data_IF_468390280004
#
_entry.id   IF_468390280004
#
_cell.length_a   1.000
_cell.length_b   1.000
_cell.length_c   1.000
_cell.angle_alpha   90.00
_cell.angle_beta   90.00
_cell.angle_gamma   90.00
#
_symmetry.space_group_name_H-M   'P 1'
#
loop_
_entity.id
_entity.type
_entity.pdbx_description
1 polymer ?
#
# COMPACT_ATOMS: atom_id res chain seq x y z
N UNK A 1 -35.00 -12.41 -12.59
CA UNK A 1 -35.11 -11.32 -13.22
C UNK A 1 -34.16 -10.14 -12.88
N UNK A 2 -33.22 -9.86 -13.39
CA UNK A 2 -32.38 -8.64 -12.39
C UNK A 2 -32.30 -7.84 -11.78
N UNK A 3 -32.39 -8.06 -10.24
CA UNK A 3 -32.57 -7.08 -9.54
C UNK A 3 -32.40 -5.49 -9.84
N UNK A 4 -33.22 -4.71 -10.04
CA UNK A 4 -32.98 -3.18 -10.68
C UNK A 4 -32.28 -2.47 -9.15
N UNK A 5 -30.79 -1.91 -9.16
CA UNK A 5 -29.89 -1.04 -8.18
C UNK A 5 -30.75 -0.17 -7.41
N UNK A 6 -31.16 -0.60 -6.07
CA UNK A 6 -31.96 0.28 -5.80
C UNK A 6 -31.45 2.43 -6.05
N UNK A 7 -32.46 3.09 -5.88
CA UNK A 7 -31.73 4.58 -5.94
C UNK A 7 -30.61 5.00 -5.49
N UNK A 8 -30.20 5.14 -4.28
CA UNK A 8 -29.68 5.39 -3.44
C UNK A 8 -27.71 5.07 -3.74
N UNK A 9 -28.14 3.71 -4.73
CA UNK A 9 -26.62 3.14 -4.95
C UNK A 9 -26.51 3.08 -6.61
N UNK A 10 -26.63 4.08 -6.89
CA UNK A 10 -26.56 4.68 -8.45
C UNK A 10 -25.90 5.97 -8.33
N UNK A 11 -25.43 6.14 -9.13
CA UNK A 11 -24.58 7.46 -9.28
C UNK A 11 -25.16 8.64 -9.79
N UNK A 12 -25.08 9.95 -8.86
CA UNK A 12 -24.07 10.44 -8.13
C UNK A 12 -23.91 10.20 -7.03
N UNK A 13 -24.83 9.68 -6.36
CA UNK A 13 -25.56 9.08 -4.76
C UNK A 13 -24.15 7.71 -4.08
N UNK A 14 -23.98 7.10 -5.17
CA UNK A 14 -23.15 5.62 -4.74
C UNK A 14 -22.01 6.35 -3.77
N UNK A 15 -21.16 7.49 -3.76
CA UNK A 15 -20.41 7.37 -3.64
C UNK A 15 -20.62 7.78 -1.63
N UNK A 16 -22.21 8.20 -1.53
CA UNK A 16 -22.54 7.98 -0.06
C UNK A 16 -22.12 7.07 0.61
N UNK A 17 -22.73 5.65 -0.12
CA UNK A 17 -23.22 4.76 0.34
C UNK A 17 -21.95 3.78 0.67
N UNK A 18 -20.69 3.79 -0.03
CA UNK A 18 -19.71 3.00 -0.10
C UNK A 18 -18.41 3.43 0.30
N UNK A 19 -18.06 3.23 1.80
CA UNK A 19 -17.14 3.84 2.33
C UNK A 19 -15.76 3.75 1.93
N UNK A 20 -15.15 1.89 1.20
CA UNK A 20 -14.01 2.21 0.56
C UNK A 20 -13.88 2.93 -0.76
N UNK A 21 -15.17 3.78 -1.05
CA UNK A 21 -14.58 4.95 -2.36
C UNK A 21 -14.33 6.38 -1.80
N UNK A 22 -14.58 6.61 -0.50
CA UNK A 22 -14.89 7.83 0.15
C UNK A 22 -13.34 7.60 0.84
N UNK A 23 -12.62 6.57 0.56
CA UNK A 23 -10.83 6.55 1.01
C UNK A 23 -10.03 6.75 -0.13
N UNK A 24 -10.65 6.28 -1.27
CA UNK A 24 -9.75 6.53 -2.57
C UNK A 24 -9.94 7.51 -2.94
N UNK A 25 -11.05 8.32 -2.95
CA UNK A 25 -11.28 9.57 -3.56
C UNK A 25 -10.98 10.86 -2.65
N UNK A 26 -10.14 12.15 -3.04
CA UNK A 26 -9.69 13.03 -2.74
C UNK A 26 -11.21 13.61 -1.91
N UNK A 27 -11.21 14.31 -0.65
CA UNK A 27 -12.38 14.65 -0.22
C UNK A 27 -13.19 16.29 -0.82
N UNK A 28 -12.19 16.57 -1.16
CA UNK A 28 -12.29 18.11 -1.83
C UNK A 28 -12.67 17.83 -3.23
N UNK A 29 -12.97 16.70 -3.84
CA UNK A 29 -13.56 16.18 -5.33
C UNK A 29 -15.39 16.09 -5.26
N UNK A 30 -15.46 15.81 -3.93
CA UNK A 30 -16.88 15.63 -3.53
C UNK A 30 -17.84 16.68 -3.11
N UNK A 31 -18.60 17.18 -4.16
CA UNK A 31 -19.66 17.79 -3.61
C UNK A 31 -20.78 17.68 -3.01
N UNK A 32 -20.38 17.55 -1.78
CA UNK A 32 -21.37 16.65 -0.69
C UNK A 32 -22.69 17.93 -0.92
N UNK A 33 -22.61 19.07 -1.12
CA UNK A 33 -24.47 20.00 -1.21
C UNK A 33 -24.99 19.46 -1.87
N UNK A 34 -24.57 19.17 -3.55
CA UNK A 34 -25.09 18.58 -4.83
C UNK A 34 -26.00 17.47 -4.26
N UNK A 35 -24.84 16.42 -3.85
CA UNK A 35 -24.73 14.63 -3.50
C UNK A 35 -26.09 14.93 -2.54
N UNK A 36 -26.44 15.60 -1.49
CA UNK A 36 -27.25 15.89 -0.23
C UNK A 36 -28.45 15.96 -1.03
N UNK A 37 -28.91 17.35 -1.41
CA UNK A 37 -29.73 17.85 -1.99
C UNK A 37 -30.45 16.95 -2.93
N UNK A 38 -30.09 16.26 -3.65
CA UNK A 38 -30.69 15.98 -4.53
C UNK A 38 -31.06 14.40 -4.25
N UNK A 39 -30.05 14.18 -3.28
CA UNK A 39 -30.78 12.84 -2.57
C UNK A 39 -32.11 13.13 -1.70
N UNK A 40 -31.83 13.79 -1.30
CA UNK A 40 -33.27 14.55 -0.74
C UNK A 40 -34.66 14.56 -1.32
N UNK A 41 -34.29 15.36 -2.33
CA UNK A 41 -34.94 15.70 -3.79
C UNK A 41 -35.71 14.48 -3.95
N UNK A 42 -35.13 13.23 -4.01
CA UNK A 42 -35.41 11.89 -4.32
C UNK A 42 -36.24 11.65 -3.16
N UNK A 43 -35.60 11.25 -2.27
CA UNK A 43 -36.28 10.94 -0.91
C UNK A 43 -37.69 11.65 -1.00
N UNK A 44 -37.64 12.82 -0.96
CA UNK A 44 -39.31 13.18 -1.22
C UNK A 44 -40.02 12.49 -2.17
N UNK A 45 -39.65 12.13 -3.09
CA UNK A 45 -40.65 11.61 -4.57
C UNK A 45 -41.03 10.24 -4.06
N UNK A 46 -39.93 9.47 -3.35
CA UNK A 46 -40.30 8.18 -3.52
C UNK A 46 -40.35 7.76 -1.50
N UNK A 47 -40.67 8.42 -0.84
CA UNK A 47 -40.69 8.45 0.68
C UNK A 47 -38.92 8.69 1.38
N UNK A 48 -39.29 8.77 2.32
CA UNK A 48 -38.20 9.19 3.04
C UNK A 48 -37.52 8.00 3.98
N UNK A 49 -37.00 7.05 3.95
CA UNK A 49 -36.43 6.23 4.21
C UNK A 49 -35.01 6.33 5.29
N UNK A 50 -35.32 6.94 6.36
CA UNK A 50 -34.27 7.64 8.00
C UNK A 50 -33.16 6.43 8.30
N UNK A 51 -33.28 5.25 7.41
CA UNK A 51 -31.92 4.61 7.71
C UNK A 51 -31.17 4.70 6.91
N UNK A 52 -31.41 4.88 4.94
CA UNK A 52 -30.69 5.41 4.50
C UNK A 52 -30.29 7.64 4.60
N UNK A 53 -30.68 8.26 4.86
CA UNK A 53 -30.77 9.51 5.41
C UNK A 53 -29.60 9.13 6.88
N UNK A 54 -30.09 8.09 7.61
CA UNK A 54 -28.79 8.02 8.20
C UNK A 54 -27.32 7.89 8.22
N UNK A 55 -27.59 6.57 7.04
CA UNK A 55 -26.36 6.27 6.44
C UNK A 55 -25.60 7.65 5.67
N UNK A 56 -26.37 8.23 4.90
CA UNK A 56 -25.65 9.31 3.92
C UNK A 56 -25.06 10.72 5.09
N UNK A 57 -25.52 10.68 5.84
CA UNK A 57 -25.42 11.37 6.93
C UNK A 57 -24.52 11.05 8.21
N UNK A 58 -23.95 9.76 8.29
CA UNK A 58 -23.11 9.43 8.56
C UNK A 58 -21.64 9.74 7.53
N UNK A 59 -21.80 9.08 6.48
CA UNK A 59 -20.68 9.32 5.44
C UNK A 59 -20.51 11.08 5.03
N UNK A 60 -21.82 11.72 5.23
CA UNK A 60 -20.90 13.05 5.04
C UNK A 60 -19.94 13.38 6.18
N UNK A 61 -20.50 13.21 7.51
CA UNK A 61 -19.56 13.50 8.70
C UNK A 61 -18.13 12.96 8.22
N UNK A 62 -18.00 11.85 7.91
CA UNK A 62 -16.77 11.33 7.79
C UNK A 62 -15.38 11.82 6.78
N UNK A 63 -16.28 12.60 5.50
CA UNK A 63 -16.00 12.91 4.01
C UNK A 63 -15.51 14.43 4.96
N UNK A 64 -16.37 15.49 5.90
CA UNK A 64 -16.12 16.62 6.45
C UNK A 64 -15.27 16.38 7.65
N UNK A 65 -15.33 15.06 8.08
CA UNK A 65 -13.97 14.89 9.07
C UNK A 65 -12.65 15.36 8.72
N UNK A 66 -12.31 14.36 6.75
CA UNK A 66 -11.38 14.05 6.72
C UNK A 66 -10.70 15.35 5.95
N UNK A 67 -11.93 16.41 5.09
CA UNK A 67 -11.39 18.12 5.07
C UNK A 67 -10.62 18.84 6.03
N UNK A 68 -11.50 18.41 7.24
CA UNK A 68 -10.81 19.24 8.26
C UNK A 68 -9.39 18.89 8.57
N UNK A 69 -9.29 17.30 8.98
CA UNK A 69 -7.71 16.72 9.24
C UNK A 69 -6.97 17.20 8.23
N UNK A 70 -7.24 17.04 6.51
CA UNK A 70 -6.16 17.45 5.85
C UNK A 70 -5.55 19.09 6.03
N UNK A 71 -7.20 19.46 6.30
CA UNK A 71 -7.10 21.42 6.64
C UNK A 71 -5.46 21.66 7.38
N UNK A 72 -6.09 20.62 8.70
CA UNK A 72 -4.99 20.74 9.98
C UNK A 72 -3.63 20.59 9.23
N UNK A 73 -3.34 19.05 8.66
CA UNK A 73 -1.95 18.99 8.13
C UNK A 73 -1.18 19.99 7.26
N UNK A 74 -2.35 20.70 6.66
CA UNK A 74 -1.46 21.83 5.91
C UNK A 74 -1.24 23.08 6.97
N UNK A 75 -1.81 23.12 7.83
CA UNK A 75 -1.27 24.27 8.89
C UNK A 75 -0.33 23.57 9.17
N UNK A 76 0.15 23.04 9.98
CA UNK A 76 1.39 21.90 10.51
C UNK A 76 2.64 22.74 9.91
N UNK A 77 3.71 23.23 10.62
CA UNK A 77 4.92 23.92 10.02
C UNK A 77 5.60 22.50 9.35
N UNK A 78 6.71 23.07 8.67
CA UNK A 78 7.08 21.79 7.72
C UNK A 78 8.15 21.17 9.23
N UNK A 79 8.08 20.33 9.02
CA UNK A 79 8.84 19.15 10.35
C UNK A 79 10.29 19.52 10.03
N UNK A 80 11.08 20.10 11.23
CA UNK A 80 12.91 20.22 11.16
C UNK A 80 13.09 19.18 9.86
N UNK A 81 14.27 19.65 9.44
CA UNK A 81 14.98 18.74 8.61
C UNK A 81 15.74 17.72 9.83
N UNK A 82 14.95 16.17 9.53
CA UNK A 82 15.37 15.38 10.24
C UNK A 82 16.92 15.33 10.31
N UNK A 83 17.54 15.95 11.40
CA UNK A 83 18.91 15.92 11.07
C UNK A 83 19.64 14.44 11.04
N UNK A 84 20.54 14.79 9.73
CA UNK A 84 20.76 13.00 9.23
C UNK A 84 22.04 12.53 10.61
N UNK A 85 21.31 12.10 11.18
CA UNK A 85 22.50 11.14 12.39
C UNK A 85 23.43 10.87 11.41
N UNK A 86 24.58 11.31 11.83
CA UNK A 86 25.80 11.33 11.02
C UNK A 86 26.51 9.58 10.63
N UNK A 87 25.08 9.29 10.41
CA UNK A 87 25.40 7.32 9.95
C UNK A 87 26.21 7.56 9.02
N UNK A 88 27.91 7.15 9.41
CA UNK A 88 28.84 6.93 8.49
C UNK A 88 28.09 5.62 7.79
N UNK A 89 28.30 5.62 6.56
CA UNK A 89 27.49 4.75 5.79
C UNK A 89 29.39 4.40 4.99
N UNK A 90 29.79 3.64 5.29
CA UNK A 90 31.30 3.44 4.34
C UNK A 90 30.68 2.63 3.03
N UNK A 91 31.86 3.36 2.58
CA UNK A 91 32.15 3.52 0.85
C UNK A 91 31.74 1.87 0.55
N UNK A 92 31.31 1.09 -0.56
CA UNK A 92 30.97 -0.10 -1.12
C UNK A 92 32.44 -0.32 -1.08
N UNK A 93 32.46 -1.62 -0.72
CA UNK A 93 33.56 -2.78 -0.63
C UNK A 93 34.01 -3.12 -2.32
N UNK A 94 34.87 -2.95 -3.14
CA UNK A 94 34.70 -3.71 -4.27
C UNK A 94 35.16 -4.77 -3.90
N UNK A 95 34.55 -5.96 -4.29
CA UNK A 95 34.51 -7.34 -4.56
C UNK A 95 35.89 -7.23 -5.12
N UNK A 96 37.48 -8.09 -4.65
CA UNK A 96 38.27 -8.52 -5.70
C UNK A 96 37.74 -9.52 -6.97
N UNK A 97 37.99 -8.91 -8.18
CA UNK A 97 37.51 -9.49 -9.43
C UNK A 97 38.71 -10.86 -9.34
N UNK A 98 37.80 -11.77 -9.09
CA UNK A 98 37.74 -13.12 -9.04
C UNK A 98 38.38 -13.44 -10.83
N UNK A 99 39.98 -13.58 -10.99
CA UNK A 99 40.45 -13.90 -11.92
C UNK A 99 40.14 -15.26 -12.32
N UNK A 100 39.73 -16.09 -12.48
CA UNK A 100 40.02 -17.41 -12.40
C UNK A 100 41.33 -18.12 -13.16
N UNK A 101 42.44 -17.89 -12.39
CA UNK A 101 43.74 -18.15 -12.43
C UNK A 101 43.69 -19.42 -11.81
N UNK A 102 43.26 -20.59 -12.01
CA UNK A 102 43.35 -21.61 -11.82
C UNK A 102 44.20 -22.16 -11.50
N UNK A 103 44.89 -22.10 -10.75
CA UNK A 103 46.77 -22.65 -10.78
C UNK A 103 46.71 -24.01 -10.42
N UNK A 104 45.53 -24.76 -10.31
CA UNK A 104 45.48 -26.27 -10.13
C UNK A 104 44.94 -26.64 -11.07
N UNK A 105 45.30 -27.57 -12.10
CA UNK A 105 45.27 -28.22 -12.95
C UNK A 105 43.95 -29.25 -12.75
N UNK A 106 43.27 -30.33 -13.94
CA UNK A 106 42.27 -31.22 -13.51
C UNK A 106 42.78 -32.47 -13.05
N UNK A 107 44.77 -32.68 -13.45
CA UNK A 107 45.21 -33.88 -12.79
C UNK A 107 45.27 -33.26 -11.42
N UNK A 108 45.74 -31.97 -11.10
CA UNK A 108 46.05 -31.91 -9.56
C UNK A 108 44.70 -32.31 -8.71
N UNK A 109 43.61 -32.14 -9.20
CA UNK A 109 42.65 -32.32 -8.69
C UNK A 109 42.49 -33.72 -8.54
N UNK A 110 42.45 -34.52 -9.33
CA UNK A 110 42.65 -35.96 -9.61
C UNK A 110 43.06 -36.59 -8.58
N UNK A 111 44.35 -36.13 -8.64
CA UNK A 111 45.59 -36.65 -7.85
C UNK A 111 45.45 -36.28 -5.98
N UNK A 112 44.85 -35.12 -6.03
CA UNK A 112 44.27 -35.03 -4.57
C UNK A 112 42.86 -35.87 -4.11
N UNK A 113 42.55 -36.03 -4.90
CA UNK A 113 41.11 -36.90 -4.67
C UNK A 113 41.47 -38.39 -4.31
N UNK A 114 42.57 -38.53 -5.62
CA UNK A 114 42.84 -40.34 -5.48
C UNK A 114 43.77 -40.80 -3.92
N UNK A 115 44.44 -39.39 -3.89
CA UNK A 115 44.89 -40.28 -1.90
C UNK A 115 44.31 -39.61 -0.98
N UNK A 116 42.72 -39.02 -1.40
CA UNK A 116 42.21 -39.20 -0.15
C UNK A 116 41.55 -40.11 0.02
N UNK A 117 40.32 -40.55 -1.01
CA UNK A 117 40.34 -41.43 -0.88
C UNK A 117 40.52 -43.02 -0.40
N UNK A 118 42.20 -43.21 -1.02
CA UNK A 118 43.20 -43.94 -0.50
C UNK A 118 43.30 -44.19 1.23
N UNK A 119 43.85 -42.84 1.31
CA UNK A 119 43.66 -42.67 2.85
C UNK A 119 42.27 -43.17 3.66
N UNK A 120 41.80 -42.94 3.43
CA UNK A 120 40.05 -43.44 4.12
C UNK A 120 40.00 -44.51 4.09
N UNK A 121 40.05 -45.27 2.91
CA UNK A 121 40.35 -46.62 3.00
C UNK A 121 41.55 -47.62 3.42
N UNK A 122 42.37 -46.33 4.00
CA UNK A 122 43.86 -47.17 4.81
C UNK A 122 43.13 -46.86 6.08
N UNK A 123 42.30 -46.00 6.95
CA UNK A 123 42.32 -45.59 7.77
C UNK A 123 40.72 -46.76 8.29
N UNK A 124 40.48 -47.49 7.48
CA UNK A 124 39.12 -48.44 7.64
C UNK A 124 39.64 -49.97 7.55
N UNK A 125 40.84 -50.06 7.41
CA UNK A 125 41.39 -51.43 7.49
C UNK A 125 42.41 -51.33 8.87
#
# INVERSE_FOLDING_TARGET
MPKEKPYYLRDPWSILFKDTQIDKTSPWSIDLVYLLTTLLEEMNRVGIDFRIAGTAINSSVLIYQKKAELLLKMEEPPKPPTDKLDVYVPPPLNLPFRFEFTTTSVTDLITALEKALTEERRSLA
#
